data_IF_266422522692
#
_entry.id   IF_266422522692
#
_cell.length_a   1.000
_cell.length_b   1.000
_cell.length_c   1.000
_cell.angle_alpha   90.00
_cell.angle_beta   90.00
_cell.angle_gamma   90.00
#
_symmetry.space_group_name_H-M   'P 1'
#
loop_
_entity.id
_entity.type
_entity.pdbx_description
1 polymer ?
#
# COMPACT_ATOMS: atom_id res chain seq x y z
N UNK A 1 -4.17 -12.73 26.53
CA UNK A 1 -4.23 -12.83 24.84
C UNK A 1 -3.22 -14.26 24.58
N UNK A 2 -3.86 -15.07 24.78
CA UNK A 2 -3.34 -16.30 24.06
C UNK A 2 -2.97 -16.50 22.32
N UNK A 3 -1.81 -16.67 22.15
CA UNK A 3 -1.49 -16.44 21.04
C UNK A 3 -1.55 -17.96 20.34
N UNK A 4 -2.64 -17.76 19.32
CA UNK A 4 -2.77 -18.98 18.48
C UNK A 4 -1.72 -19.26 17.50
N UNK A 5 -1.46 -20.28 17.48
CA UNK A 5 -0.92 -21.25 17.21
C UNK A 5 -0.82 -21.51 15.62
N UNK A 6 -1.88 -20.67 15.17
CA UNK A 6 -1.76 -20.30 13.34
C UNK A 6 -1.44 -19.07 12.90
N UNK A 7 -1.43 -18.52 14.01
CA UNK A 7 -0.67 -16.82 13.70
C UNK A 7 0.84 -17.22 13.76
N UNK A 8 1.26 -18.44 14.58
CA UNK A 8 3.12 -18.81 14.31
C UNK A 8 3.10 -19.03 13.18
N UNK A 9 2.31 -19.84 12.40
CA UNK A 9 2.65 -20.34 11.49
C UNK A 9 2.41 -20.02 10.06
N UNK A 10 1.24 -18.68 9.87
CA UNK A 10 0.83 -17.96 9.33
C UNK A 10 2.45 -16.77 8.92
N UNK A 11 2.48 -16.41 9.96
CA UNK A 11 4.36 -15.33 9.81
C UNK A 11 4.62 -16.50 9.37
N UNK A 12 5.11 -16.99 9.59
CA UNK A 12 6.19 -18.79 8.80
C UNK A 12 6.28 -18.37 7.35
N UNK A 13 5.10 -18.55 6.98
CA UNK A 13 4.24 -18.51 5.74
C UNK A 13 4.90 -17.48 4.75
N UNK A 14 4.75 -16.51 5.70
CA UNK A 14 4.79 -14.90 4.99
C UNK A 14 6.33 -14.73 4.78
N UNK A 15 7.08 -15.25 5.31
CA UNK A 15 8.69 -15.20 5.68
C UNK A 15 9.26 -16.29 4.97
N UNK A 16 8.96 -17.39 4.62
CA UNK A 16 9.12 -18.46 3.72
C UNK A 16 9.70 -18.59 2.34
N UNK A 17 9.00 -17.29 1.44
CA UNK A 17 9.28 -17.51 0.30
C UNK A 17 9.74 -15.67 0.03
N UNK A 18 11.31 -15.57 0.40
CA UNK A 18 11.66 -14.05 0.36
C UNK A 18 10.89 -14.02 -1.22
N UNK A 19 10.66 -12.36 -1.75
CA UNK A 19 11.02 -12.18 -3.19
C UNK A 19 12.43 -12.77 -3.86
N UNK A 20 12.16 -13.39 -5.14
CA UNK A 20 13.31 -13.31 -5.92
C UNK A 20 14.85 -12.76 -5.83
N UNK A 21 15.79 -13.30 -5.50
CA UNK A 21 16.87 -12.34 -5.50
C UNK A 21 17.25 -11.25 -6.33
N UNK A 22 16.87 -11.27 -7.51
CA UNK A 22 16.96 -10.62 -8.88
C UNK A 22 15.72 -9.44 -8.99
N UNK A 23 14.72 -9.34 -8.09
CA UNK A 23 13.41 -8.48 -7.46
C UNK A 23 14.49 -7.05 -7.13
N UNK A 24 15.07 -6.52 -8.24
CA UNK A 24 16.00 -4.67 -7.71
C UNK A 24 14.38 -4.39 -6.97
N UNK A 25 15.09 -4.02 -5.74
CA UNK A 25 14.35 -2.59 -5.09
C UNK A 25 14.15 -1.69 -5.96
N UNK A 26 12.91 -1.47 -6.14
CA UNK A 26 12.36 -0.47 -6.61
C UNK A 26 13.03 0.89 -6.68
N UNK A 27 13.63 1.62 -7.11
CA UNK A 27 14.65 2.66 -7.01
C UNK A 27 14.13 4.12 -5.84
N UNK A 28 13.75 3.50 -4.20
CA UNK A 28 13.16 4.24 -3.77
C UNK A 28 11.94 5.41 -4.14
N UNK A 29 11.38 5.92 -3.33
CA UNK A 29 10.57 7.17 -3.37
C UNK A 29 11.40 8.06 -4.70
N UNK A 30 10.78 8.80 -5.84
CA UNK A 30 11.47 9.22 -6.74
C UNK A 30 10.80 10.64 -6.38
N UNK A 31 11.39 11.57 -7.13
CA UNK A 31 10.59 13.23 -7.19
C UNK A 31 9.48 13.10 -8.19
N UNK A 32 9.31 12.07 -9.08
CA UNK A 32 8.07 12.17 -9.91
C UNK A 32 7.26 12.02 -9.23
N UNK A 33 7.09 10.80 -8.65
CA UNK A 33 6.32 10.36 -7.82
C UNK A 33 5.45 11.44 -6.75
N UNK A 34 6.82 11.96 -5.60
CA UNK A 34 6.15 13.52 -5.12
C UNK A 34 5.03 14.28 -5.75
N UNK A 35 5.69 14.79 -7.56
CA UNK A 35 4.80 15.40 -8.27
C UNK A 35 3.06 14.68 -8.49
N UNK A 36 3.34 13.58 -8.90
CA UNK A 36 1.67 12.88 -9.28
C UNK A 36 0.94 12.53 -7.91
N UNK A 37 1.71 12.42 -6.61
CA UNK A 37 1.20 12.51 -5.58
C UNK A 37 -0.10 13.43 -4.82
N UNK A 38 1.25 14.37 -5.31
CA UNK A 38 0.35 15.83 -4.37
C UNK A 38 -0.53 16.40 -5.87
N UNK A 39 -0.33 16.19 -7.00
CA UNK A 39 -1.34 16.12 -8.01
C UNK A 39 -2.42 15.04 -7.75
N UNK A 40 -2.45 14.21 -7.43
CA UNK A 40 -3.34 13.11 -6.93
C UNK A 40 -4.17 13.56 -5.99
N UNK A 41 -3.69 14.03 -4.86
CA UNK A 41 -4.35 14.24 -3.71
C UNK A 41 -5.67 14.90 -3.78
N UNK A 42 -6.93 14.64 -2.87
CA UNK A 42 -8.07 15.15 -3.25
C UNK A 42 -8.78 14.66 -4.16
N UNK A 43 -8.31 14.19 -5.36
CA UNK A 43 -8.87 13.36 -6.66
C UNK A 43 -9.49 12.09 -6.09
N UNK A 44 -10.86 12.27 -6.50
CA UNK A 44 -11.70 11.27 -6.36
C UNK A 44 -11.86 10.07 -7.74
N UNK A 45 -11.55 8.61 -7.64
CA UNK A 45 -11.29 7.83 -8.38
C UNK A 45 -12.65 6.85 -8.33
N UNK A 46 -13.54 6.18 -9.20
CA UNK A 46 -13.99 5.35 -9.25
C UNK A 46 -13.67 4.15 -9.42
N UNK A 47 -13.67 3.21 -8.70
CA UNK A 47 -13.05 1.49 -8.95
C UNK A 47 -14.82 1.17 -9.09
N UNK A 48 -14.52 -0.06 -9.84
CA UNK A 48 -15.55 -1.21 -10.12
C UNK A 48 -15.10 -2.95 -9.93
N UNK A 49 -15.84 -3.09 -8.72
CA UNK A 49 -15.26 -4.32 -8.27
C UNK A 49 -16.62 -5.45 -8.93
N UNK A 50 -15.79 -6.12 -9.55
CA UNK A 50 -16.66 -7.07 -10.50
C UNK A 50 -17.57 -8.21 -9.57
N UNK A 51 -19.28 -8.68 -9.98
CA UNK A 51 -19.67 -9.34 -9.09
C UNK A 51 -19.01 -10.88 -8.79
N UNK A 52 -19.25 -11.53 -7.87
CA UNK A 52 -18.90 -13.25 -8.08
C UNK A 52 -19.64 -14.31 -9.03
N UNK A 53 -19.11 -15.31 -9.24
CA UNK A 53 -20.11 -16.14 -10.00
C UNK A 53 -20.39 -16.83 -9.35
N UNK A 54 -21.69 -17.75 -9.59
CA UNK A 54 -22.01 -18.49 -8.84
C UNK A 54 -22.04 -19.45 -9.57
N UNK A 55 -21.86 -20.51 -8.92
CA UNK A 55 -21.42 -22.11 -9.58
C UNK A 55 -22.38 -23.58 -8.54
N UNK A 56 -22.53 -24.13 -9.58
CA UNK A 56 -24.08 -25.15 -9.03
C UNK A 56 -22.64 -26.43 -8.38
N UNK A 57 -23.31 -27.31 -8.23
CA UNK A 57 -22.67 -28.34 -7.22
C UNK A 57 -21.62 -29.24 -8.20
N UNK A 58 -22.11 -29.06 -9.40
CA UNK A 58 -20.58 -29.85 -10.42
C UNK A 58 -19.71 -28.78 -11.32
N UNK A 59 -19.93 -27.36 -10.18
CA UNK A 59 -18.52 -26.19 -10.95
C UNK A 59 -19.11 -25.71 -12.19
N UNK A 60 -20.85 -25.76 -12.85
CA UNK A 60 -21.41 -24.97 -13.49
C UNK A 60 -21.38 -23.62 -13.01
N UNK A 61 -21.28 -23.10 -14.25
CA UNK A 61 -21.76 -21.33 -13.55
C UNK A 61 -22.76 -21.03 -13.97
N UNK A 62 -23.94 -20.28 -12.98
CA UNK A 62 -25.58 -20.74 -13.32
C UNK A 62 -25.70 -18.54 -13.16
N UNK A 63 -25.22 -17.82 -12.19
CA UNK A 63 -25.17 -16.70 -12.56
C UNK A 63 -23.73 -15.78 -12.48
N UNK A 64 -24.03 -14.25 -12.30
CA UNK A 64 -22.84 -13.70 -11.18
C UNK A 64 -24.10 -12.41 -10.76
N UNK A 65 -23.03 -12.22 -9.31
CA UNK A 65 -23.67 -11.44 -8.50
C UNK A 65 -23.66 -10.04 -9.71
N UNK A 66 -24.23 -8.71 -8.60
CA UNK A 66 -24.04 -7.19 -9.15
C UNK A 66 -22.60 -6.89 -8.71
N UNK A 67 -22.43 -6.19 -9.72
CA UNK A 67 -20.95 -5.56 -9.71
C UNK A 67 -21.31 -4.02 -8.42
N UNK A 68 -20.35 -3.73 -7.99
CA UNK A 68 -19.94 -2.82 -6.75
C UNK A 68 -18.99 -1.61 -7.19
N UNK A 69 -20.04 -0.42 -7.48
CA UNK A 69 -18.93 0.57 -7.43
C UNK A 69 -18.47 1.11 -6.68
N UNK A 70 -17.28 1.50 -6.10
CA UNK A 70 -16.56 2.23 -5.44
C UNK A 70 -16.13 3.68 -5.44
N UNK A 71 -16.35 4.88 -4.30
CA UNK A 71 -15.41 5.76 -4.92
C UNK A 71 -14.51 5.97 -3.38
N UNK A 72 -13.32 5.98 -4.18
CA UNK A 72 -12.15 6.07 -3.25
C UNK A 72 -11.51 7.62 -3.25
N UNK A 73 -10.99 8.41 -2.65
CA UNK A 73 -10.27 9.44 -2.58
C UNK A 73 -8.54 9.56 -2.24
N UNK A 74 -7.58 10.11 -3.15
CA UNK A 74 -6.58 10.22 -2.47
C UNK A 74 -6.24 10.85 -1.28
N UNK A 75 -6.36 10.60 0.48
CA UNK A 75 -6.41 11.39 1.25
C UNK A 75 -4.89 12.18 1.55
N UNK A 76 -3.86 11.68 0.70
CA UNK A 76 -2.39 12.51 0.95
C UNK A 76 -1.20 11.63 0.98
N UNK A 77 0.00 12.02 1.12
CA UNK A 77 1.19 11.48 1.16
C UNK A 77 2.21 11.91 2.80
N UNK A 78 2.52 11.16 3.42
CA UNK A 78 3.60 11.12 4.05
C UNK A 78 4.79 10.80 3.94
N UNK A 79 5.59 11.81 4.22
CA UNK A 79 7.31 11.19 3.86
C UNK A 79 8.09 11.53 4.91
N UNK A 80 9.13 10.77 5.19
CA UNK A 80 9.88 10.80 5.95
C UNK A 80 11.17 12.19 6.22
N UNK A 81 11.72 13.05 7.01
CA UNK A 81 12.59 14.22 6.96
C UNK A 81 13.99 13.90 6.06
N UNK A 82 14.13 12.65 6.25
CA UNK A 82 15.48 12.16 5.29
C UNK A 82 14.99 12.04 3.86
N UNK A 83 13.85 11.06 3.42
CA UNK A 83 13.52 11.37 2.17
C UNK A 83 13.11 12.62 1.43
N UNK A 84 12.36 13.59 2.25
CA UNK A 84 12.66 14.90 1.70
C UNK A 84 13.75 15.83 1.51
N UNK A 85 14.69 15.50 2.40
CA UNK A 85 16.05 15.79 2.09
C UNK A 85 16.82 15.35 0.97
N UNK A 86 16.37 13.81 1.09
CA UNK A 86 17.24 13.00 -0.08
C UNK A 86 16.52 13.58 -1.81
N UNK A 87 15.54 13.88 -1.81
CA UNK A 87 14.61 14.16 -2.63
C UNK A 87 14.47 15.77 -3.43
N UNK A 88 14.89 16.66 -2.71
CA UNK A 88 15.38 17.92 -2.49
C UNK A 88 13.42 18.70 -2.89
N UNK A 89 12.78 18.06 -1.54
CA UNK A 89 11.55 18.43 -1.29
C UNK A 89 11.06 19.86 -0.74
N UNK A 90 10.24 21.13 -1.25
CA UNK A 90 10.00 22.37 -0.72
C UNK A 90 8.73 21.81 -0.55
N UNK A 91 8.16 22.18 0.73
CA UNK A 91 6.72 22.85 0.86
C UNK A 91 5.66 23.47 -0.38
N UNK A 92 6.60 24.31 -0.64
CA UNK A 92 5.90 25.39 -1.91
C UNK A 92 5.60 24.72 -3.68
N UNK A 93 6.16 23.69 -3.48
CA UNK A 93 6.26 22.21 -4.44
C UNK A 93 5.30 21.56 -4.33
N UNK A 94 5.17 21.24 -3.09
CA UNK A 94 4.23 19.99 -2.81
C UNK A 94 3.38 20.30 -1.81
N UNK A 95 2.23 21.38 -1.69
CA UNK A 95 1.99 21.77 -0.42
C UNK A 95 0.75 20.35 0.04
N UNK A 96 0.93 19.53 -0.86
CA UNK A 96 -0.51 18.28 -0.10
C UNK A 96 0.62 17.38 0.55
N UNK A 97 2.03 17.09 0.30
CA UNK A 97 2.28 16.48 0.91
C UNK A 97 2.96 16.27 2.47
N UNK A 98 2.80 16.13 3.62
CA UNK A 98 3.20 16.05 4.74
C UNK A 98 5.10 15.60 5.03
N UNK A 99 5.45 16.48 6.14
CA UNK A 99 6.53 15.90 6.07
C UNK A 99 6.58 15.42 7.49
N UNK A 100 6.80 13.96 8.30
CA UNK A 100 7.59 13.74 9.37
C UNK A 100 8.49 13.86 9.69
N UNK A 101 9.00 13.75 11.24
CA UNK A 101 10.39 13.30 11.76
C UNK A 101 11.10 11.47 11.19
N UNK A 102 11.92 11.35 11.28
CA UNK A 102 12.69 10.17 10.82
C UNK A 102 11.99 9.33 12.05
N UNK A 103 11.78 8.07 11.99
CA UNK A 103 11.77 7.15 13.05
C UNK A 103 12.72 6.76 14.01
N UNK A 104 12.39 6.86 14.85
CA UNK A 104 13.94 6.70 15.96
C UNK A 104 13.67 5.13 16.18
N UNK A 105 14.72 4.30 16.08
CA UNK A 105 14.47 3.11 16.75
C UNK A 105 14.92 2.78 17.61
N UNK A 106 14.07 2.15 18.72
CA UNK A 106 13.96 1.73 19.94
C UNK A 106 15.39 0.69 20.13
N UNK A 107 16.12 0.87 20.51
CA UNK A 107 17.16 -0.30 20.81
C UNK A 107 16.99 -0.98 22.08
N UNK A 108 16.17 -2.33 21.33
CA UNK A 108 15.87 -2.99 22.07
C UNK A 108 17.16 -3.95 23.31
N UNK A 109 17.15 -3.42 24.38
CA UNK A 109 18.59 -3.61 25.19
C UNK A 109 18.98 -5.34 25.13
N UNK A 110 19.77 -6.26 24.60
CA UNK A 110 20.29 -7.15 24.42
C UNK A 110 20.62 -7.62 25.81
#
# INVERSE_FOLDING_TARGET
MTHDPQDHEYVRRLFADPPPADVVPGAGLTRDDLHQMNAATGTVTTGKTPGEVIFDVDGLPLAVTESQTVRTYFGGVVITQSDANRLGFTPEEFPNIRVMPDPTYRQEKS
#
